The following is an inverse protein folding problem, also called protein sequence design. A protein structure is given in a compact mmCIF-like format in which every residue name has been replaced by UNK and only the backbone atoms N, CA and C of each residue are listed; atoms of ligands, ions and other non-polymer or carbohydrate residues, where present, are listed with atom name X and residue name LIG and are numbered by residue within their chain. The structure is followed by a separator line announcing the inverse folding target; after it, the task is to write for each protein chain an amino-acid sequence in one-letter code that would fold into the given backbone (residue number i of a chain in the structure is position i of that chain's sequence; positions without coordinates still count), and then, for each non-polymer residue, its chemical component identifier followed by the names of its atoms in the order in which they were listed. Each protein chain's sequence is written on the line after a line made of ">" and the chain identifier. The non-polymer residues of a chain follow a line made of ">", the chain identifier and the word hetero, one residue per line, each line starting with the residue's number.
data_IF_744938303586
#
_entry.id   IF_744938303586
#
_cell.length_a   1.000
_cell.length_b   1.000
_cell.length_c   1.000
_cell.angle_alpha   90.00
_cell.angle_beta   90.00
_cell.angle_gamma   90.00
#
_symmetry.space_group_name_H-M   'P 1'
#
loop_
_entity.id
_entity.type
_entity.pdbx_description
1 polymer ?
#
# COMPACT_ATOMS: atom_id res chain seq x y z
N UNK A 1 5.03 -38.65 11.00
CA UNK A 1 4.36 -38.61 10.38
C UNK A 1 3.50 -37.09 10.88
N UNK A 2 3.53 -35.86 10.09
CA UNK A 2 3.56 -34.15 10.00
C UNK A 2 1.90 -34.22 10.81
N UNK A 3 1.34 -34.03 11.76
CA UNK A 3 -0.17 -34.12 11.46
C UNK A 3 -1.04 -32.58 10.91
N UNK A 4 -0.43 -31.95 10.36
CA UNK A 4 -0.12 -30.49 9.82
C UNK A 4 -0.43 -30.59 8.12
N UNK A 5 -0.55 -31.95 7.64
CA UNK A 5 -0.45 -32.01 6.39
C UNK A 5 -2.19 -32.32 5.85
N UNK A 6 -2.79 -32.84 7.11
CA UNK A 6 -4.33 -33.30 6.99
C UNK A 6 -4.98 -31.71 6.54
N UNK A 7 -5.02 -30.51 6.81
CA UNK A 7 -5.38 -28.96 6.93
C UNK A 7 -4.94 -28.28 5.63
N UNK A 8 -3.95 -28.83 5.17
CA UNK A 8 -3.58 -28.09 3.45
C UNK A 8 -3.45 -29.27 2.59
N UNK A 9 -4.25 -29.14 1.71
CA UNK A 9 -4.20 -30.25 0.71
C UNK A 9 -3.36 -29.36 -0.87
N UNK A 10 -1.99 -30.33 -0.76
CA UNK A 10 -1.19 -29.59 -1.70
C UNK A 10 -1.75 -30.44 -3.31
N UNK A 11 -1.56 -29.62 -3.84
CA UNK A 11 -1.97 -30.67 -5.55
C UNK A 11 -0.26 -29.87 -6.34
N UNK A 12 -0.16 -30.88 -7.22
CA UNK A 12 0.79 -30.46 -7.87
C UNK A 12 0.93 -29.37 -8.40
N UNK A 13 0.08 -28.78 -8.95
CA UNK A 13 0.42 -27.32 -9.76
C UNK A 13 -0.09 -26.38 -8.61
N UNK A 14 -0.52 -26.47 -7.49
CA UNK A 14 -1.16 -25.67 -6.52
C UNK A 14 -0.75 -25.40 -5.46
N UNK A 15 0.01 -24.27 -5.27
CA UNK A 15 0.59 -24.05 -3.67
C UNK A 15 -0.78 -23.26 -3.02
N UNK A 16 -1.00 -23.52 -1.79
CA UNK A 16 -1.92 -23.18 -1.15
C UNK A 16 -1.05 -22.00 0.43
N UNK A 17 -1.10 -21.02 0.33
CA UNK A 17 -0.79 -20.54 1.53
C UNK A 17 -2.04 -20.94 2.81
N UNK A 18 -1.58 -22.20 3.81
CA UNK A 18 -2.91 -22.38 4.59
C UNK A 18 -2.39 -21.43 6.12
N UNK A 19 -3.46 -20.84 6.45
CA UNK A 19 -3.20 -19.54 7.80
C UNK A 19 -4.36 -19.88 8.54
N UNK A 20 -4.44 -19.50 9.55
CA UNK A 20 -5.28 -19.71 11.07
C UNK A 20 -6.36 -18.27 10.67
N UNK A 21 -5.65 -16.78 10.25
CA UNK A 21 -5.91 -15.77 10.41
C UNK A 21 -4.62 -14.81 9.48
N UNK A 22 -4.92 -13.57 9.33
CA UNK A 22 -4.16 -12.50 8.26
C UNK A 22 -2.59 -12.52 8.91
N UNK A 23 -2.86 -12.60 10.07
CA UNK A 23 -1.68 -12.08 10.49
C UNK A 23 -0.41 -13.74 10.16
N UNK A 24 -0.68 -14.77 10.33
CA UNK A 24 -0.27 -15.87 9.94
C UNK A 24 -0.07 -15.97 8.39
N UNK A 25 -1.28 -15.24 7.55
CA UNK A 25 -0.86 -15.64 5.93
C UNK A 25 0.30 -14.10 5.77
N UNK A 26 0.55 -13.48 6.50
CA UNK A 26 1.60 -12.27 5.98
C UNK A 26 2.82 -12.76 6.12
N UNK A 27 2.83 -13.63 7.81
CA UNK A 27 4.00 -14.55 7.96
C UNK A 27 4.31 -15.50 6.81
N UNK A 28 3.53 -16.16 6.36
CA UNK A 28 3.54 -17.49 5.68
C UNK A 28 4.03 -16.76 4.15
N UNK A 29 3.12 -15.76 3.60
CA UNK A 29 3.67 -14.76 2.24
C UNK A 29 5.52 -14.88 2.52
N UNK A 30 5.61 -13.73 3.73
CA UNK A 30 7.22 -13.39 4.07
C UNK A 30 8.04 -14.81 4.23
N UNK A 31 7.65 -15.20 4.76
CA UNK A 31 8.28 -16.91 4.25
C UNK A 31 8.76 -17.17 2.90
N UNK A 32 7.52 -17.04 2.10
CA UNK A 32 7.72 -17.66 0.94
C UNK A 32 8.38 -16.50 -0.42
N UNK A 33 8.60 -15.33 0.10
CA UNK A 33 9.28 -14.24 -0.77
C UNK A 33 10.85 -14.44 -0.71
N UNK A 34 11.04 -14.28 1.15
CA UNK A 34 12.17 -13.96 1.76
C UNK A 34 12.71 -15.45 2.09
N UNK A 35 12.70 -16.21 1.70
CA UNK A 35 13.41 -17.76 1.58
C UNK A 35 14.89 -17.87 2.45
N UNK A 36 15.69 -16.76 0.73
CA UNK A 36 17.22 -16.84 0.76
C UNK A 36 16.95 -15.54 0.71
N UNK A 37 16.62 -14.41 1.00
CA UNK A 37 17.11 -13.10 1.01
C UNK A 37 16.42 -12.46 1.79
N UNK A 38 17.10 -10.81 2.18
CA UNK A 38 16.59 -9.68 3.19
C UNK A 38 15.72 -9.08 2.43
N UNK A 39 14.42 -8.23 3.10
CA UNK A 39 14.12 -7.40 2.60
C UNK A 39 15.10 -6.30 3.19
N UNK A 40 14.92 -4.95 2.01
CA UNK A 40 15.26 -3.62 2.88
C UNK A 40 14.65 -2.83 4.30
N UNK A 41 13.18 -3.21 4.23
CA UNK A 41 12.61 -3.45 5.61
C UNK A 41 11.26 -3.61 5.49
N UNK A 42 10.63 -4.08 6.93
CA UNK A 42 9.41 -4.14 7.08
C UNK A 42 8.62 -3.15 7.08
N UNK A 43 6.89 -3.19 6.27
CA UNK A 43 6.10 -2.37 6.61
C UNK A 43 5.21 -3.06 7.57
N UNK A 44 4.66 -2.53 8.81
CA UNK A 44 3.91 -2.84 9.63
C UNK A 44 2.52 -1.74 9.20
N UNK A 45 1.14 -2.51 9.04
CA UNK A 45 -0.48 -2.01 9.28
C UNK A 45 -0.93 -2.52 9.91
N UNK A 46 -1.98 -1.39 10.77
CA UNK A 46 -3.26 -1.73 11.46
C UNK A 46 -3.91 -2.74 10.11
N UNK A 47 -3.99 -4.53 10.76
CA UNK A 47 -4.97 -5.27 10.21
C UNK A 47 -6.13 -4.39 10.10
N UNK A 48 -6.70 -4.18 11.05
CA UNK A 48 -8.43 -3.43 10.95
C UNK A 48 -8.17 -2.28 9.98
N UNK A 49 -7.23 -1.32 9.80
CA UNK A 49 -7.42 -0.79 8.72
C UNK A 49 -6.89 -1.02 7.24
N UNK A 50 -7.66 -1.37 6.42
CA UNK A 50 -7.78 -1.71 5.09
C UNK A 50 -6.97 -0.50 4.16
N UNK A 51 -7.51 0.50 4.34
CA UNK A 51 -7.13 1.65 3.66
C UNK A 51 -5.46 1.73 3.92
N UNK A 52 -5.01 2.17 4.76
CA UNK A 52 -3.55 2.07 5.44
C UNK A 52 -2.52 0.95 4.95
N UNK A 53 -3.21 -0.58 4.61
CA UNK A 53 -2.72 -1.53 3.76
C UNK A 53 -2.69 -0.92 2.41
N UNK A 54 -3.74 -0.72 1.67
CA UNK A 54 -3.67 -0.45 0.64
C UNK A 54 -2.57 0.95 -0.23
N UNK A 55 -2.63 1.80 0.94
CA UNK A 55 -2.27 3.35 0.64
C UNK A 55 -0.59 2.69 0.89
N UNK A 56 0.03 1.64 1.33
CA UNK A 56 1.19 1.41 1.94
C UNK A 56 2.33 0.23 0.92
N UNK A 57 1.26 -0.15 -0.25
CA UNK A 57 1.80 -1.21 -1.11
C UNK A 57 2.89 -0.63 -2.32
N UNK A 58 2.99 0.84 -2.22
CA UNK A 58 4.25 0.92 -3.53
C UNK A 58 5.56 1.18 -2.28
N UNK A 59 5.31 0.96 -1.05
CA UNK A 59 6.50 0.49 -0.43
C UNK A 59 6.70 -1.06 -0.56
N UNK A 60 6.51 -1.78 -0.84
CA UNK A 60 6.85 -3.19 -1.77
C UNK A 60 7.95 -2.76 -2.34
N UNK A 61 7.86 -2.26 -3.32
CA UNK A 61 8.24 -2.24 -4.92
C UNK A 61 9.98 -1.10 -4.32
N UNK A 62 10.99 -1.72 -4.85
CA UNK A 62 12.15 -1.12 -4.67
C UNK A 62 12.25 0.36 -4.77
N UNK A 63 13.33 1.03 -4.07
CA UNK A 63 14.40 0.58 -3.85
C UNK A 63 13.90 0.29 -2.40
N UNK A 64 12.91 0.43 -2.04
CA UNK A 64 12.50 0.04 -0.81
C UNK A 64 12.18 -1.61 0.22
N UNK A 65 11.79 -1.87 -1.00
CA UNK A 65 12.01 -3.61 -1.29
C UNK A 65 11.32 -3.45 0.30
N UNK A 66 10.16 -3.85 0.95
CA UNK A 66 9.38 -4.08 1.73
C UNK A 66 8.25 -5.21 2.02
N UNK A 67 9.07 -5.89 3.00
CA UNK A 67 8.29 -6.98 3.52
C UNK A 67 6.47 -6.41 4.23
N UNK A 68 5.86 -6.62 4.06
CA UNK A 68 4.14 -6.06 4.96
C UNK A 68 4.15 -7.31 5.55
N UNK A 69 3.77 -6.75 6.88
CA UNK A 69 3.31 -7.74 8.01
C UNK A 69 2.26 -6.79 8.81
N UNK A 70 1.75 -7.34 9.31
CA UNK A 70 0.20 -6.99 10.09
C UNK A 70 0.80 -6.57 12.30
N UNK A 71 -0.22 -5.45 12.16
CA UNK A 71 -0.61 -5.15 13.61
C UNK A 71 -2.11 -5.70 14.21
N UNK A 72 -2.02 -5.14 15.33
CA UNK A 72 -3.62 -4.86 15.71
C UNK A 72 -3.45 -3.70 15.94
N UNK A 73 -2.78 -2.62 15.89
CA UNK A 73 -2.07 -1.35 15.88
C UNK A 73 -2.13 -0.87 17.54
N UNK A 74 -2.28 -1.86 19.03
CA UNK A 74 -1.94 -1.33 19.86
C UNK A 74 -0.96 -2.03 20.43
N UNK A 75 -1.10 -3.22 19.81
CA UNK A 75 0.12 -4.42 20.21
C UNK A 75 0.63 -5.44 18.75
N UNK A 76 1.80 -5.63 19.22
CA UNK A 76 2.23 -6.43 18.27
C UNK A 76 2.72 -8.17 18.81
N UNK A 77 1.99 -8.73 17.77
CA UNK A 77 1.96 -10.61 18.25
C UNK A 77 3.15 -10.66 18.02
N UNK A 78 3.00 -12.16 18.64
CA UNK A 78 4.86 -12.58 18.95
C UNK A 78 5.33 -13.36 17.88
N UNK A 79 4.36 -13.70 16.88
CA UNK A 79 4.19 -14.52 15.53
C UNK A 79 4.80 -13.30 14.58
N UNK A 80 4.56 -11.92 14.16
CA UNK A 80 4.87 -10.96 13.70
C UNK A 80 6.48 -10.23 14.25
N UNK A 81 6.41 -10.38 15.23
CA UNK A 81 7.37 -9.82 16.17
C UNK A 81 8.90 -10.79 15.68
N UNK A 82 8.84 -12.04 15.69
CA UNK A 82 9.52 -13.38 15.30
C UNK A 82 9.85 -13.27 13.83
N UNK A 83 8.39 -13.05 13.13
CA UNK A 83 9.07 -12.99 11.27
C UNK A 83 9.67 -11.70 11.57
N UNK A 84 9.98 -10.44 12.51
CA UNK A 84 10.63 -9.14 11.76
C UNK A 84 11.91 -9.54 12.05
N UNK A 85 12.25 -10.41 13.41
CA UNK A 85 13.54 -10.91 13.48
C UNK A 85 14.14 -11.81 12.77
N UNK A 86 13.05 -12.93 12.26
CA UNK A 86 13.51 -13.72 10.90
C UNK A 86 14.79 -12.73 9.91
N UNK A 87 13.36 -12.12 9.66
CA UNK A 87 13.36 -11.18 8.32
C UNK A 87 14.96 -10.43 8.45
N UNK A 88 15.38 -9.79 9.40
CA UNK A 88 16.22 -9.09 10.24
C UNK A 88 16.48 -7.90 8.88
N UNK A 89 15.61 -7.21 8.42
CA UNK A 89 15.59 -6.13 7.40
C UNK A 89 16.83 -5.77 7.42
N UNK A 90 17.55 -5.06 6.43
CA UNK A 90 18.70 -4.61 5.63
C UNK A 90 18.69 -2.87 6.39
N UNK A 91 17.60 -2.07 6.56
CA UNK A 91 17.41 -0.59 6.85
C UNK A 91 17.15 0.08 5.64
N UNK A 92 16.47 0.29 4.92
CA UNK A 92 16.11 1.32 3.92
C UNK A 92 16.50 3.16 4.80
N UNK A 93 17.56 3.45 4.11
CA UNK A 93 18.11 4.64 5.16
C UNK A 93 18.46 4.65 6.16
N UNK A 94 18.58 3.77 6.57
CA UNK A 94 18.82 3.51 7.89
C UNK A 94 17.24 2.99 9.18
N UNK A 95 16.53 2.51 8.48
CA UNK A 95 14.78 2.71 8.79
C UNK A 95 14.73 1.18 8.61
N UNK A 96 14.42 0.41 9.69
CA UNK A 96 14.79 -1.35 9.44
C UNK A 96 12.79 -1.38 9.47
N UNK A 97 11.99 -0.73 10.25
CA UNK A 97 10.67 -0.72 9.82
C UNK A 97 9.52 0.63 9.88
N UNK A 98 9.10 0.31 8.51
CA UNK A 98 8.19 1.36 8.58
C UNK A 98 6.42 1.30 9.20
N UNK A 99 6.03 1.59 10.24
CA UNK A 99 4.49 2.21 10.26
C UNK A 99 3.63 2.44 9.67
N UNK A 100 2.72 2.04 9.05
CA UNK A 100 1.62 3.26 8.52
C UNK A 100 0.03 2.92 8.89
N UNK A 101 0.20 3.93 9.03
CA UNK A 101 -1.83 4.41 9.62
C UNK A 101 -1.25 4.59 11.32
N UNK A 102 -2.46 4.78 11.95
CA UNK A 102 -2.32 4.67 13.47
C UNK A 102 -2.16 3.31 13.95
N UNK A 103 -0.72 3.70 14.17
CA UNK A 103 -0.05 2.65 15.37
C UNK A 103 0.67 2.72 16.41
N UNK A 104 -0.12 2.82 17.78
CA UNK A 104 0.61 2.61 19.01
C UNK A 104 2.11 2.95 19.05
N UNK A 105 2.47 4.15 19.71
CA UNK A 105 3.98 4.04 20.32
C UNK A 105 4.51 2.72 20.49
N UNK A 106 4.20 2.90 21.28
CA UNK A 106 4.63 1.81 22.01
C UNK A 106 5.07 0.03 21.60
N UNK A 107 4.36 0.10 20.43
CA UNK A 107 4.93 -0.71 19.38
C UNK A 107 6.62 -0.55 18.56
N UNK A 108 6.73 0.71 18.36
CA UNK A 108 8.09 1.46 18.08
C UNK A 108 8.87 1.76 18.78
N UNK A 109 8.71 1.41 20.76
CA UNK A 109 9.64 1.32 21.52
C UNK A 109 9.89 -0.51 21.70
N UNK A 110 9.13 -1.53 21.77
CA UNK A 110 9.29 -2.38 21.72
C UNK A 110 10.40 -2.94 20.80
N UNK A 111 9.85 -2.40 19.30
CA UNK A 111 10.82 -2.91 18.28
C UNK A 111 11.84 -2.08 18.37
N UNK A 112 12.03 -0.67 18.74
CA UNK A 112 13.53 -0.59 19.32
C UNK A 112 14.45 -1.51 20.24
N UNK A 113 13.77 -1.71 21.54
CA UNK A 113 14.01 -2.32 22.10
C UNK A 113 15.03 -3.44 21.12
N UNK A 114 14.17 -4.22 20.72
CA UNK A 114 15.27 -5.54 19.56
C UNK A 114 16.23 -4.82 18.80
N UNK A 115 16.67 -3.39 18.95
CA UNK A 115 17.40 -3.01 17.36
C UNK A 115 17.04 -2.25 16.17
N UNK A 116 15.86 -2.56 16.29
CA UNK A 116 15.15 -1.90 14.59
C UNK A 116 14.57 -0.52 14.55
N UNK A 117 15.33 -0.24 13.86
CA UNK A 117 15.21 1.69 14.12
C UNK A 117 13.65 1.48 13.42
N UNK A 118 12.75 2.40 13.94
CA UNK A 118 11.34 2.40 13.20
C UNK A 118 11.00 3.80 12.42
N UNK A 119 10.47 4.17 11.64
CA UNK A 119 9.36 5.49 11.22
C UNK A 119 8.13 5.78 11.11
N UNK A 120 7.61 6.31 11.28
CA UNK A 120 6.19 6.01 11.20
C UNK A 120 5.52 6.75 9.92
N UNK A 121 4.48 6.68 9.14
CA UNK A 121 3.85 7.06 8.55
C UNK A 121 2.49 7.34 9.05
N UNK A 122 2.17 8.41 8.93
CA UNK A 122 0.68 8.54 9.78
C UNK A 122 0.18 9.84 9.67
N UNK A 123 -1.35 9.94 9.44
CA UNK A 123 -2.07 11.06 9.00
C UNK A 123 -3.10 11.19 10.05
N UNK A 124 -3.78 12.26 9.75
CA UNK A 124 -5.15 12.42 10.63
C UNK A 124 -6.17 11.33 10.65
N UNK A 125 -6.06 10.83 9.48
CA UNK A 125 -6.57 9.87 8.50
C UNK A 125 -6.21 9.37 7.11
N UNK A 126 -6.99 8.04 7.07
CA UNK A 126 -5.98 6.87 5.67
C UNK A 126 -5.95 8.26 4.36
N UNK A 127 -6.95 9.20 4.46
CA UNK A 127 -7.00 9.95 3.06
C UNK A 127 -5.02 10.62 3.09
N UNK A 128 -5.11 11.28 4.49
CA UNK A 128 -3.62 11.93 4.71
C UNK A 128 -2.66 10.79 5.05
N UNK A 129 -2.76 9.83 5.51
CA UNK A 129 -1.84 8.86 5.54
C UNK A 129 -1.14 8.35 4.01
N UNK A 130 -2.58 8.34 3.10
CA UNK A 130 -1.66 8.21 1.49
C UNK A 130 -0.72 9.53 0.78
N UNK A 131 -1.65 10.83 1.49
CA UNK A 131 -0.99 11.74 1.16
C UNK A 131 0.35 11.67 1.33
N UNK A 132 1.08 10.97 2.38
CA UNK A 132 2.51 11.19 3.18
C UNK A 132 3.46 10.71 2.33
N UNK A 133 2.53 8.95 1.43
CA UNK A 133 3.71 8.08 0.99
C UNK A 133 4.68 8.73 -0.37
N UNK A 134 3.79 9.91 -0.97
CA UNK A 134 4.51 10.04 -1.96
C UNK A 134 6.41 10.57 -1.80
N UNK A 135 6.29 11.18 -0.37
CA UNK A 135 7.15 11.69 -0.20
C UNK A 135 8.21 10.89 0.33
N UNK A 136 8.20 9.72 0.56
CA UNK A 136 8.97 8.79 0.96
C UNK A 136 9.34 7.69 0.02
N UNK A 137 8.96 7.73 -1.44
CA UNK A 137 9.50 7.07 -2.86
C UNK A 137 10.04 7.35 -3.53
N UNK A 138 9.78 8.96 -3.52
CA UNK A 138 10.41 10.35 -3.90
C UNK A 138 10.88 10.11 -5.73
N UNK A 139 10.61 8.87 -5.87
CA UNK A 139 10.39 8.45 -7.92
C UNK A 139 9.33 7.55 -8.33
N UNK A 140 8.68 8.15 -8.98
CA UNK A 140 7.70 7.69 -10.03
C UNK A 140 7.00 8.46 -10.96
N UNK A 141 6.60 8.14 -12.02
CA UNK A 141 5.98 8.92 -12.95
C UNK A 141 4.01 8.75 -13.11
N UNK A 142 3.86 7.62 -12.11
CA UNK A 142 2.20 7.63 -12.43
C UNK A 142 2.10 7.60 -10.99
N UNK A 143 0.35 7.84 -10.41
CA UNK A 143 -0.46 7.65 -9.48
C UNK A 143 -2.10 7.01 -9.88
N UNK A 144 -2.25 6.84 -8.81
CA UNK A 144 -3.27 5.80 -8.79
C UNK A 144 -4.07 7.03 -8.04
N UNK A 145 -5.38 6.64 -8.38
CA UNK A 145 -6.37 7.39 -7.80
C UNK A 145 -7.34 6.30 -7.43
N UNK A 146 -7.81 6.20 -6.23
CA UNK A 146 -8.80 5.28 -5.58
C UNK A 146 -9.52 5.91 -4.69
N UNK A 147 -11.27 5.50 -4.61
CA UNK A 147 -11.99 5.85 -3.44
C UNK A 147 -11.46 5.97 -2.36
N UNK A 148 -11.14 6.42 -1.42
CA UNK A 148 -11.12 6.76 0.02
C UNK A 148 -12.34 6.08 0.92
N UNK A 149 -13.58 6.16 0.51
CA UNK A 149 -14.84 5.52 0.58
C UNK A 149 -15.56 4.48 0.72
N UNK A 150 -14.37 3.70 -0.74
CA UNK A 150 -15.37 2.41 -0.78
C UNK A 150 -14.16 1.92 -1.96
N UNK A 151 -12.97 0.79 -1.15
CA UNK A 151 -12.22 0.41 -2.01
C UNK A 151 -12.40 -0.67 -2.61
N UNK A 152 -13.70 -1.70 -2.70
CA UNK A 152 -13.34 -2.84 -4.13
C UNK A 152 -13.43 -2.85 -5.22
N UNK A 153 -13.47 -1.37 -5.83
CA UNK A 153 -13.41 -1.84 -6.88
C UNK A 153 -11.96 -1.03 -7.14
N UNK A 154 -11.05 -0.40 -6.40
CA UNK A 154 -9.69 0.33 -6.46
C UNK A 154 -8.64 -0.85 -5.51
N UNK A 155 -9.26 -2.16 -5.23
CA UNK A 155 -8.45 -2.43 -4.09
C UNK A 155 -7.32 -3.35 -5.21
N UNK A 156 -7.59 -3.63 -6.83
CA UNK A 156 -6.92 -4.04 -7.31
C UNK A 156 -5.44 -2.94 -7.72
N UNK A 157 -5.63 -1.70 -7.42
CA UNK A 157 -4.31 -0.50 -7.76
C UNK A 157 -3.03 -1.34 -6.82
N UNK A 158 -3.27 -1.71 -5.85
CA UNK A 158 -2.61 -2.40 -4.62
C UNK A 158 -1.27 -3.29 -5.29
N UNK A 159 -1.82 -4.04 -6.35
CA UNK A 159 -0.94 -5.00 -7.09
C UNK A 159 -0.03 -4.19 -8.17
N UNK A 160 -0.46 -3.54 -9.00
CA UNK A 160 -0.08 -2.48 -9.21
C UNK A 160 0.99 -1.52 -8.81
N UNK A 161 0.48 -1.26 -7.81
CA UNK A 161 1.71 0.35 -6.32
C UNK A 161 2.55 -0.92 -6.22
N UNK A 162 2.45 -2.38 -5.90
CA UNK A 162 3.30 -2.80 -5.36
C UNK A 162 4.59 -3.48 -6.23
N UNK A 163 3.93 -3.86 -7.42
CA UNK A 163 4.56 -3.97 -8.75
C UNK A 163 5.76 -2.73 -9.32
N UNK A 164 5.45 -1.73 -9.36
CA UNK A 164 5.89 -0.26 -9.95
C UNK A 164 6.16 0.24 -8.78
N UNK A 165 5.72 0.57 -7.68
CA UNK A 165 5.87 1.79 -6.86
C UNK A 165 5.38 2.48 -7.03
N UNK A 166 4.43 3.10 -7.64
CA UNK A 166 3.35 4.03 -8.58
C UNK A 166 2.63 4.23 -6.61
N UNK A 167 2.43 5.55 -6.03
CA UNK A 167 1.88 5.96 -4.85
C UNK A 167 0.15 6.10 -5.31
N UNK A 168 -0.80 5.13 -4.45
CA UNK A 168 -2.01 5.32 -4.10
C UNK A 168 -2.56 6.86 -3.47
N UNK A 169 -3.12 7.39 -4.03
CA UNK A 169 -3.86 8.97 -3.42
C UNK A 169 -5.97 8.71 -2.89
N UNK A 170 -6.50 8.74 -2.45
CA UNK A 170 -7.68 8.55 -2.03
C UNK A 170 -8.40 9.89 -2.43
N UNK A 171 -9.29 9.89 -3.29
CA UNK A 171 -11.04 11.11 -3.17
C UNK A 171 -11.78 10.24 -2.68
N UNK A 172 -13.12 11.11 -2.17
CA UNK A 172 -14.14 10.80 -2.05
C UNK A 172 -15.14 11.15 -3.71
N UNK A 173 -16.29 10.68 -3.41
CA UNK A 173 -16.96 9.68 -4.66
C UNK A 173 -17.42 11.17 -5.42
N UNK A 174 -17.52 12.50 -5.16
CA UNK A 174 -17.49 14.18 -5.44
C UNK A 174 -16.60 14.95 -5.07
N UNK A 175 -15.53 14.52 -4.32
CA UNK A 175 -14.38 15.56 -3.90
C UNK A 175 -13.19 15.21 -3.97
N UNK A 176 -12.18 16.13 -3.79
CA UNK A 176 -11.09 15.56 -3.92
C UNK A 176 -10.52 16.16 -2.89
N UNK A 177 -10.00 15.36 -1.55
CA UNK A 177 -9.51 15.55 0.05
C UNK A 177 -8.34 16.78 -0.34
N UNK A 178 -8.05 18.15 0.10
CA UNK A 178 -7.00 19.01 0.14
C UNK A 178 -5.96 18.54 0.03
N UNK A 179 -5.25 17.61 0.92
CA UNK A 179 -4.26 16.77 1.12
C UNK A 179 -3.49 15.91 -0.18
N UNK A 180 -4.80 15.55 -1.38
CA UNK A 180 -4.79 14.68 -2.23
C UNK A 180 -4.05 15.71 -3.48
N UNK A 181 -5.25 16.45 -3.57
CA UNK A 181 -4.86 18.16 -4.27
C UNK A 181 -3.58 18.47 -3.94
N UNK A 182 -3.13 19.08 -2.96
CA UNK A 182 -1.67 19.09 -2.55
C UNK A 182 -0.75 18.08 -3.07
N UNK A 183 -1.12 16.64 -3.09
CA UNK A 183 0.16 15.70 -3.13
C UNK A 183 -0.01 16.03 -4.47
N UNK A 184 -0.61 15.97 -5.43
CA UNK A 184 -0.40 16.14 -6.70
C UNK A 184 0.01 17.34 -7.60
N UNK A 185 -0.61 18.37 -6.66
CA UNK A 185 0.53 20.06 -7.65
C UNK A 185 2.15 19.60 -7.01
N UNK A 186 2.44 19.21 -6.01
CA UNK A 186 3.78 19.04 -6.03
C UNK A 186 4.58 17.87 -6.26
N UNK A 187 3.63 17.22 -7.63
CA UNK A 187 4.57 16.46 -8.60
C UNK A 187 4.79 17.02 -9.42
N UNK A 188 6.00 16.44 -9.86
CA UNK A 188 6.54 17.53 -11.55
C UNK A 188 5.93 16.02 -12.75
N UNK A 189 5.40 16.63 -13.95
CA UNK A 189 4.73 15.64 -14.44
C UNK A 189 4.25 14.37 -14.87
N UNK A 190 3.35 14.80 -13.72
CA UNK A 190 2.38 12.90 -13.51
C UNK A 190 1.62 12.55 -14.62
N UNK A 191 1.17 10.86 -14.64
CA UNK A 191 -0.18 10.36 -15.31
C UNK A 191 -1.13 9.56 -14.35
N UNK A 192 -1.83 10.20 -14.29
CA UNK A 192 -3.15 9.96 -13.43
C UNK A 192 -3.64 8.65 -14.26
N UNK A 193 -4.25 7.70 -12.89
CA UNK A 193 -4.92 6.49 -13.21
C UNK A 193 -5.69 6.33 -12.08
N UNK A 194 -7.54 6.97 -12.83
CA UNK A 194 -8.70 6.69 -11.67
C UNK A 194 -8.70 5.10 -11.85
N UNK A 195 -8.89 4.23 -10.63
CA UNK A 195 -9.68 2.74 -10.55
C UNK A 195 -10.64 3.18 -9.94
N UNK A 196 -11.61 2.78 -10.78
CA UNK A 196 -13.06 3.02 -10.01
C UNK A 196 -14.18 3.76 -11.46
N UNK A 197 -15.19 3.48 -11.36
CA UNK A 197 -16.36 3.80 -12.08
C UNK A 197 -16.93 5.18 -11.38
N UNK A 198 -17.60 5.57 -12.90
CA UNK A 198 -18.38 6.96 -12.25
C UNK A 198 -19.46 7.07 -10.95
N UNK A 199 -19.66 6.32 -10.47
CA UNK A 199 -20.51 5.51 -9.52
C UNK A 199 -19.39 6.04 -7.86
N UNK A 200 -18.25 5.41 -8.43
CA UNK A 200 -17.49 5.20 -6.97
C UNK A 200 -16.20 6.68 -6.88
N UNK A 201 -16.42 7.25 -8.28
CA UNK A 201 -15.31 8.57 -8.37
C UNK A 201 -15.66 9.32 -9.30
N UNK A 202 -16.83 10.56 -9.55
CA UNK A 202 -17.02 11.34 -10.58
C UNK A 202 -16.24 11.40 -11.23
N UNK A 203 -17.42 11.72 -12.48
CA UNK A 203 -16.71 12.61 -13.78
C UNK A 203 -16.09 13.83 -13.26
N UNK A 204 -16.60 14.71 -12.00
CA UNK A 204 -16.31 15.88 -11.94
C UNK A 204 -14.83 16.00 -11.44
N UNK A 205 -14.63 14.79 -10.62
CA UNK A 205 -13.22 14.70 -9.73
C UNK A 205 -12.35 14.05 -10.56
N UNK A 206 -13.08 13.17 -11.72
CA UNK A 206 -11.49 13.24 -12.95
C UNK A 206 -11.29 14.53 -13.60
N UNK A 207 -12.29 15.37 -14.12
CA UNK A 207 -12.13 16.65 -14.89
C UNK A 207 -11.54 17.90 -14.11
N UNK A 208 -11.84 17.46 -12.51
CA UNK A 208 -11.15 18.59 -11.24
C UNK A 208 -9.38 18.39 -11.58
N UNK A 209 -9.05 16.85 -11.77
CA UNK A 209 -8.07 16.38 -11.80
C UNK A 209 -7.14 16.78 -13.43
N UNK A 210 -7.68 16.43 -13.86
CA UNK A 210 -7.40 16.85 -15.35
C UNK A 210 -6.91 18.30 -15.55
N UNK A 211 -7.16 19.52 -14.71
CA UNK A 211 -6.98 20.24 -14.64
C UNK A 211 -6.12 21.02 -14.30
N UNK A 212 -5.18 19.93 -14.17
CA UNK A 212 -4.08 20.33 -12.84
C UNK A 212 -2.69 20.34 -13.95
N UNK A 213 -2.28 21.59 -14.11
CA UNK A 213 -0.87 21.93 -15.08
C UNK A 213 -0.04 21.18 -15.03
N UNK A 214 -0.05 20.08 -13.92
CA UNK A 214 1.38 19.37 -13.69
C UNK A 214 1.04 17.94 -14.35
N UNK A 215 -0.36 17.76 -14.75
CA UNK A 215 -0.91 16.23 -15.31
C UNK A 215 -0.82 16.24 -16.80
N UNK A 216 -0.02 15.33 -17.25
CA UNK A 216 -0.08 14.79 -18.13
C UNK A 216 -1.01 14.10 -18.46
N UNK A 217 -1.13 12.79 -18.60
CA UNK A 217 -2.24 12.38 -18.87
C UNK A 217 -2.60 11.90 -17.86
N UNK A 218 -4.41 11.72 -17.96
CA UNK A 218 -5.49 10.75 -17.25
C UNK A 218 -6.36 9.90 -18.01
N UNK A 219 -6.41 8.49 -17.04
CA UNK A 219 -7.36 7.39 -17.57
C UNK A 219 -7.91 7.23 -16.23
N UNK A 220 -9.08 7.01 -17.28
CA UNK A 220 -9.79 5.85 -16.04
C UNK A 220 -10.04 4.03 -16.39
N UNK A 221 -10.29 3.62 -14.92
CA UNK A 221 -10.03 2.05 -15.22
C UNK A 221 -11.73 1.40 -14.33
N UNK A 222 -12.80 1.13 -14.68
CA UNK A 222 -13.57 1.11 -14.62
C UNK A 222 -14.27 -0.29 -14.73
N UNK A 223 -13.70 -1.29 -15.39
CA UNK A 223 -14.37 -2.46 -15.79
C UNK A 223 -15.70 -2.25 -17.20
N UNK A 224 -15.89 -1.26 -17.54
CA UNK A 224 -16.64 -1.30 -19.23
C UNK A 224 -15.91 -0.87 -19.97
N UNK A 225 -14.34 -1.27 -19.60
CA UNK A 225 -13.00 -1.14 -21.22
C UNK A 225 -12.56 0.38 -20.51
N UNK A 226 -11.34 0.59 -21.29
CA UNK A 226 -10.73 1.62 -21.11
C UNK A 226 -11.70 2.66 -21.78
N UNK A 227 -12.29 3.52 -21.32
CA UNK A 227 -12.84 5.12 -21.66
C UNK A 227 -12.07 5.81 -22.05
N UNK A 228 -11.94 5.77 -23.37
CA UNK A 228 -11.14 6.83 -24.28
C UNK A 228 -11.88 8.06 -24.15
N UNK A 229 -11.60 8.96 -23.09
CA UNK A 229 -11.21 10.27 -23.18
C UNK A 229 -10.35 10.79 -24.40
N UNK A 230 -11.66 11.06 -26.16
CA UNK A 230 -10.59 11.28 -27.23
C UNK A 230 -10.95 13.25 -26.66
N UNK A 231 -9.50 13.79 -26.22
CA UNK A 231 -9.40 14.90 -26.38
C UNK A 231 -9.35 15.39 -27.68
N UNK A 232 -10.40 16.08 -28.46
CA UNK A 232 -10.64 16.89 -29.03
C UNK A 232 -9.87 18.37 -28.77
N UNK A 233 -9.27 18.19 -29.41
CA UNK A 233 -7.88 19.66 -29.29
C UNK A 233 -8.74 20.07 -30.96
N UNK A 234 -9.60 21.18 -30.59
CA UNK A 234 -9.69 21.93 -31.64
C UNK A 234 -9.08 22.59 -32.28
#
# INVERSE_FOLDING_TARGET
>A
MNRNLSRCPLTPNTTRICSNNSVDTAVQVSKIVFTHMKPNTVILVNRNNVFDGIAAAPLVHLPINGSLLFTDGNMLSQETLSEICRLSPKGYKGIHVILVGNISRNISLTLNHYGFRTYHITGRNHFETACKIPSIRKKFENILIVSGENYHEGIMAAYWSAHHGDPILYVQRNSIPYCTLESIKKMHEINVYIIGSTKTISEDVEKNISQLENVKHIDRIDGHGLGRYKNKIS
#
